data_IF_866594990164
#
_entry.id   IF_866594990164
#
_cell.length_a   1.000
_cell.length_b   1.000
_cell.length_c   1.000
_cell.angle_alpha   90.00
_cell.angle_beta   90.00
_cell.angle_gamma   90.00
#
_symmetry.space_group_name_H-M   'P 1'
#
loop_
_entity.id
_entity.type
_entity.pdbx_description
1 polymer ?
#
# COMPACT_ATOMS: atom_id res chain seq x y z
N UNK A 1 -4.11 -0.82 32.04
CA UNK A 1 -3.86 -0.05 31.23
C UNK A 1 -2.80 0.25 30.83
N UNK A 2 -2.07 -0.84 29.46
CA UNK A 2 -0.63 -0.60 28.91
C UNK A 2 -0.79 -1.06 27.49
N UNK A 3 -1.08 -0.32 26.80
CA UNK A 3 -0.53 0.42 26.06
C UNK A 3 -0.04 -0.16 25.07
N UNK A 4 -0.94 -0.14 23.95
CA UNK A 4 -0.17 -1.07 22.57
C UNK A 4 0.52 -0.42 22.06
N UNK A 5 1.68 -0.12 22.25
CA UNK A 5 2.70 0.31 21.33
C UNK A 5 2.73 -0.07 19.94
N UNK A 6 2.35 0.48 19.56
CA UNK A 6 2.35 -0.36 17.63
C UNK A 6 3.52 -0.61 17.62
N UNK A 7 4.01 -1.33 17.83
CA UNK A 7 5.14 -2.20 17.20
C UNK A 7 5.89 -2.04 15.97
N UNK A 8 5.70 -0.85 15.14
CA UNK A 8 6.22 -0.57 13.77
C UNK A 8 7.42 -1.64 13.36
N UNK A 9 6.86 -2.55 13.25
CA UNK A 9 7.88 -3.75 12.65
C UNK A 9 8.53 -3.16 11.73
N UNK A 10 9.25 -2.18 11.25
CA UNK A 10 9.92 -1.82 9.91
C UNK A 10 10.82 -2.69 9.37
N UNK A 11 10.40 -3.78 8.92
CA UNK A 11 11.14 -4.97 7.84
C UNK A 11 12.00 -4.16 6.43
N UNK A 12 11.22 -2.79 6.25
CA UNK A 12 11.69 -1.69 5.52
C UNK A 12 12.23 -1.07 6.14
N UNK A 13 13.49 -0.20 5.42
CA UNK A 13 14.53 1.17 5.57
C UNK A 13 13.34 2.32 4.90
N UNK A 14 13.48 3.68 6.18
CA UNK A 14 12.69 4.32 6.08
C UNK A 14 12.30 5.38 5.17
N UNK A 15 13.12 5.62 4.07
CA UNK A 15 13.09 5.78 3.00
C UNK A 15 11.95 4.98 1.90
N UNK A 16 12.51 4.04 1.73
CA UNK A 16 11.28 3.33 0.91
C UNK A 16 9.96 3.10 1.63
N UNK A 17 9.99 2.88 3.06
CA UNK A 17 8.66 3.06 4.13
C UNK A 17 7.76 4.09 3.30
N UNK A 18 8.29 4.92 3.68
CA UNK A 18 8.06 6.81 3.30
C UNK A 18 7.35 7.06 2.04
N UNK A 19 8.28 6.00 0.49
CA UNK A 19 7.66 6.37 -0.39
C UNK A 19 6.51 5.96 -0.42
N UNK A 20 6.51 4.71 -0.42
CA UNK A 20 5.01 3.60 -0.56
C UNK A 20 4.11 4.06 0.14
N UNK A 21 3.85 4.20 1.66
CA UNK A 21 3.16 5.40 2.59
C UNK A 21 2.91 6.62 1.33
N UNK A 22 3.14 7.11 1.03
CA UNK A 22 2.79 8.42 0.21
C UNK A 22 2.15 7.92 -1.36
N UNK A 23 2.81 6.84 -1.72
CA UNK A 23 2.18 6.14 -3.54
C UNK A 23 0.75 5.34 -2.83
N UNK A 24 0.50 4.67 -1.31
CA UNK A 24 -0.58 4.72 -1.12
C UNK A 24 -1.32 5.54 -0.74
N UNK A 25 -1.26 6.93 -0.96
CA UNK A 25 -2.12 7.57 -0.65
C UNK A 25 -3.10 8.58 -2.04
N UNK A 26 -2.61 7.71 -3.06
CA UNK A 26 -2.91 8.03 -4.40
C UNK A 26 -3.64 6.67 -5.00
N UNK A 27 -3.36 5.74 -4.19
CA UNK A 27 -4.03 3.73 -4.86
C UNK A 27 -4.83 3.97 -4.13
N UNK A 28 -6.00 3.33 -4.33
CA UNK A 28 -6.88 2.47 -3.78
C UNK A 28 -6.42 1.50 -2.57
N UNK A 29 -7.39 1.21 -1.48
CA UNK A 29 -7.03 0.18 -0.43
C UNK A 29 -5.71 -0.90 -0.96
N UNK A 30 -5.21 -1.25 -0.45
CA UNK A 30 -4.46 -2.90 -0.65
C UNK A 30 -5.52 -3.91 -0.76
N UNK A 31 -6.47 -4.12 -0.36
CA UNK A 31 -7.21 -5.03 -0.50
C UNK A 31 -7.56 -5.16 -2.19
N UNK A 32 -8.15 -4.02 -2.25
CA UNK A 32 -8.57 -3.74 -3.80
C UNK A 32 -7.60 -3.47 -4.45
N UNK A 33 -6.13 -3.29 -4.50
CA UNK A 33 -5.11 -3.43 -5.42
C UNK A 33 -4.62 -5.04 -5.60
N UNK A 34 -4.91 -5.75 -4.36
CA UNK A 34 -4.51 -7.27 -4.98
C UNK A 34 -6.10 -8.07 -5.50
N UNK A 35 -7.01 -7.57 -5.33
CA UNK A 35 -7.61 -8.12 -6.27
C UNK A 35 -7.96 -7.73 -7.37
N UNK A 36 -7.68 -6.41 -7.66
CA UNK A 36 -7.24 -5.91 -8.83
C UNK A 36 -6.57 -6.84 -9.71
N UNK A 37 -5.12 -6.86 -9.06
CA UNK A 37 -4.16 -7.96 -9.81
C UNK A 37 -4.43 -9.12 -10.29
N UNK A 38 -5.00 -9.91 -9.04
CA UNK A 38 -5.49 -11.15 -9.01
C UNK A 38 -6.16 -11.67 -10.36
N UNK A 39 -7.23 -10.33 -10.50
CA UNK A 39 -8.40 -10.40 -11.93
C UNK A 39 -8.34 -10.20 -13.19
N UNK A 40 -6.80 -9.30 -12.70
CA UNK A 40 -6.71 -8.74 -14.42
C UNK A 40 -7.23 -7.18 -14.71
N UNK A 41 -8.02 -6.80 -13.86
CA UNK A 41 -9.10 -5.39 -13.31
C UNK A 41 -8.66 -4.27 -14.23
N UNK A 42 -8.32 -3.89 -15.07
CA UNK A 42 -7.66 -3.15 -15.43
C UNK A 42 -8.74 -1.67 -15.44
N UNK A 43 -9.95 -1.96 -14.75
CA UNK A 43 -10.92 -0.50 -14.71
C UNK A 43 -10.80 -0.46 -13.30
N UNK A 44 -10.06 -0.62 -12.33
CA UNK A 44 -10.00 -0.38 -11.31
C UNK A 44 -8.65 0.17 -10.39
N UNK A 45 -7.70 0.11 -11.61
CA UNK A 45 -5.75 0.71 -11.32
C UNK A 45 -5.52 0.88 -13.10
N UNK A 46 -5.15 2.35 -13.01
CA UNK A 46 -4.82 2.88 -14.44
C UNK A 46 -3.76 3.25 -14.77
N UNK A 47 -2.86 3.14 -15.65
CA UNK A 47 -1.93 3.03 -16.29
C UNK A 47 -0.63 3.70 -14.91
N UNK A 48 -0.83 4.41 -14.71
CA UNK A 48 0.25 5.38 -13.96
C UNK A 48 0.06 4.56 -12.35
N UNK A 49 -1.25 4.04 -12.30
CA UNK A 49 -1.14 3.02 -10.45
C UNK A 49 -0.60 1.94 -10.82
N UNK A 50 -0.36 1.60 -11.74
CA UNK A 50 0.47 0.19 -12.25
C UNK A 50 2.00 0.54 -12.20
N UNK A 51 2.32 1.42 -12.61
CA UNK A 51 3.89 1.74 -12.99
C UNK A 51 4.43 2.20 -11.63
#
# INVERSE_FOLDING_TARGET
KSGDIKKEITVLDPKRSNAINIGLTVLPTARTIKAAILKMDGSVINKEGIE
#
